data_IF_451101314223
#
_entry.id   IF_451101314223
#
_cell.length_a   1.000
_cell.length_b   1.000
_cell.length_c   1.000
_cell.angle_alpha   90.00
_cell.angle_beta   90.00
_cell.angle_gamma   90.00
#
_symmetry.space_group_name_H-M   'P 1'
#
loop_
_entity.id
_entity.type
_entity.pdbx_description
1 polymer ?
#
# COMPACT_ATOMS: atom_id res chain seq x y z
N UNK A 1 21.94 -7.76 1.45
CA UNK A 1 21.45 -6.86 2.20
C UNK A 1 20.10 -6.30 2.90
N UNK A 2 19.44 -5.74 1.74
CA UNK A 2 17.85 -5.40 2.00
C UNK A 2 16.85 -6.70 2.84
N UNK A 3 17.50 -7.81 2.53
CA UNK A 3 16.84 -8.90 3.28
C UNK A 3 16.73 -8.61 4.81
N UNK A 4 18.61 -8.97 4.84
CA UNK A 4 19.08 -8.80 6.37
C UNK A 4 18.34 -7.65 7.11
N UNK A 5 17.81 -6.37 6.47
CA UNK A 5 17.24 -5.53 6.97
C UNK A 5 15.78 -5.30 7.32
N UNK A 6 15.20 -5.86 6.84
CA UNK A 6 13.84 -6.32 6.51
C UNK A 6 13.81 -7.28 7.73
N UNK A 7 14.27 -8.27 7.53
CA UNK A 7 14.22 -9.42 8.44
C UNK A 7 14.47 -8.61 9.97
N UNK A 8 15.32 -7.92 10.27
CA UNK A 8 15.36 -7.24 11.28
C UNK A 8 14.33 -6.06 11.87
N UNK A 9 13.91 -5.81 10.93
CA UNK A 9 12.89 -4.58 10.93
C UNK A 9 10.85 -5.38 11.66
N UNK A 10 10.86 -6.73 11.09
CA UNK A 10 9.91 -7.82 11.46
C UNK A 10 10.60 -8.34 12.58
N UNK A 11 11.10 -8.68 13.04
CA UNK A 11 11.61 -9.32 14.51
C UNK A 11 11.53 -8.25 15.46
N UNK A 12 11.65 -7.10 15.06
CA UNK A 12 11.36 -5.88 16.38
C UNK A 12 9.87 -5.47 16.22
N UNK A 13 9.06 -5.83 15.27
CA UNK A 13 7.67 -5.69 15.25
C UNK A 13 7.25 -6.68 15.88
N UNK A 14 7.37 -7.86 15.10
CA UNK A 14 7.07 -9.30 15.97
C UNK A 14 6.18 -9.13 17.11
N UNK A 15 6.72 -8.66 18.51
CA UNK A 15 6.07 -8.59 19.70
C UNK A 15 4.85 -8.05 18.85
N UNK A 16 4.51 -7.01 18.92
CA UNK A 16 3.23 -6.04 18.82
C UNK A 16 2.36 -6.61 17.61
N UNK A 17 2.83 -7.08 16.97
CA UNK A 17 1.71 -7.70 15.57
C UNK A 17 1.01 -9.01 16.54
N UNK A 18 2.02 -9.91 16.92
CA UNK A 18 1.18 -10.92 18.15
C UNK A 18 0.23 -10.83 18.42
N UNK A 19 -0.15 -9.63 18.90
CA UNK A 19 -1.60 -9.07 20.02
C UNK A 19 -2.34 -8.31 19.30
N UNK A 20 -2.01 -8.18 17.61
CA UNK A 20 -2.79 -7.62 17.00
C UNK A 20 -3.33 -8.94 15.67
N UNK A 21 -2.49 -9.34 15.16
CA UNK A 21 -2.79 -10.97 14.10
C UNK A 21 -2.67 -12.33 15.10
N UNK A 22 -2.99 -13.06 14.26
CA UNK A 22 -3.20 -14.18 14.77
C UNK A 22 -2.10 -15.11 13.75
N UNK A 23 -0.95 -15.11 13.80
CA UNK A 23 -0.04 -15.59 12.73
C UNK A 23 -0.12 -17.31 12.73
N UNK A 24 -0.80 -18.17 12.15
CA UNK A 24 -0.75 -19.63 12.31
C UNK A 24 0.44 -20.16 11.06
N UNK A 25 1.90 -20.30 11.63
CA UNK A 25 2.48 -20.49 11.04
C UNK A 25 3.69 -21.12 12.26
N UNK A 26 4.70 -22.14 11.20
CA UNK A 26 5.75 -23.09 11.76
C UNK A 26 6.91 -21.44 12.31
N UNK A 27 6.45 -20.57 11.67
CA UNK A 27 8.12 -19.76 11.50
C UNK A 27 7.12 -17.93 11.36
N UNK A 28 6.49 -17.63 12.12
CA UNK A 28 5.91 -16.46 12.43
C UNK A 28 6.38 -14.82 11.18
N UNK A 29 8.25 -15.36 11.72
CA UNK A 29 8.74 -14.34 11.17
C UNK A 29 9.28 -13.98 10.27
N UNK A 30 9.58 -15.86 9.69
CA UNK A 30 9.87 -16.05 8.34
C UNK A 30 8.83 -15.53 7.17
N UNK A 31 7.46 -15.75 7.52
CA UNK A 31 5.96 -15.62 7.13
C UNK A 31 5.91 -14.26 6.67
N UNK A 32 6.17 -13.52 7.88
CA UNK A 32 6.13 -12.04 7.71
C UNK A 32 6.68 -11.35 6.78
N UNK A 33 8.46 -11.90 6.81
CA UNK A 33 9.22 -11.73 5.45
C UNK A 33 8.84 -11.81 4.44
N UNK A 34 8.13 -12.70 3.80
CA UNK A 34 7.56 -13.17 2.94
C UNK A 34 6.40 -12.22 2.28
N UNK A 35 5.99 -11.87 3.11
CA UNK A 35 4.72 -11.24 3.42
C UNK A 35 4.95 -9.86 2.68
N UNK A 36 5.68 -9.54 3.52
CA UNK A 36 6.29 -8.04 3.50
C UNK A 36 7.07 -7.83 1.62
N UNK A 37 7.82 -9.00 1.38
CA UNK A 37 8.51 -9.17 0.29
C UNK A 37 7.21 -9.01 -0.80
N UNK A 38 6.68 -9.76 -0.65
CA UNK A 38 5.65 -10.16 -1.90
C UNK A 38 4.58 -8.81 -1.79
N UNK A 39 4.20 -8.19 -0.55
CA UNK A 39 3.43 -6.72 -0.68
C UNK A 39 4.23 -5.69 -1.11
N UNK A 40 5.23 -5.17 -1.33
CA UNK A 40 6.09 -4.40 -1.74
C UNK A 40 6.11 -4.65 -3.40
N UNK A 41 6.52 -6.13 -3.86
CA UNK A 41 6.16 -6.14 -5.30
C UNK A 41 5.56 -5.99 -5.57
N UNK A 42 3.85 -6.22 -4.99
CA UNK A 42 2.87 -6.30 -5.79
C UNK A 42 2.16 -4.79 -5.84
N UNK A 43 2.63 -4.11 -5.08
CA UNK A 43 2.29 -2.56 -5.49
C UNK A 43 2.59 -1.92 -7.20
N UNK A 44 3.49 -2.86 -7.63
CA UNK A 44 4.10 -2.40 -9.43
C UNK A 44 2.85 -3.47 -9.70
N UNK A 45 2.39 -4.53 -9.49
CA UNK A 45 1.30 -5.08 -9.85
C UNK A 45 0.16 -4.81 -10.05
N UNK A 46 -0.43 -4.27 -8.68
CA UNK A 46 -1.70 -2.94 -8.65
C UNK A 46 -1.77 -2.37 -9.52
N UNK A 47 -0.92 -1.14 -9.44
CA UNK A 47 -0.56 0.33 -10.72
C UNK A 47 -1.03 -0.64 -12.21
N UNK A 48 -0.05 -1.27 -12.16
CA UNK A 48 -0.15 -1.96 -13.50
C UNK A 48 -1.24 -2.27 -14.11
N UNK A 49 -1.95 -3.75 -13.25
CA UNK A 49 -3.81 -3.98 -13.42
C UNK A 49 -4.73 -2.63 -13.27
N UNK A 50 -4.28 -1.62 -12.38
CA UNK A 50 -5.47 -1.13 -12.61
C UNK A 50 -4.74 0.02 -13.72
N UNK A 51 -4.05 0.14 -14.37
CA UNK A 51 -3.53 1.33 -15.54
C UNK A 51 -4.23 0.33 -16.45
N UNK A 52 -4.40 -0.83 -16.45
CA UNK A 52 -4.51 -1.68 -17.69
C UNK A 52 -6.14 -1.99 -17.73
N UNK A 53 -6.90 -1.82 -16.79
CA UNK A 53 -8.19 -1.85 -16.56
C UNK A 53 -8.47 -0.20 -17.39
N UNK A 54 -8.03 1.15 -16.57
CA UNK A 54 -8.63 2.10 -16.93
C UNK A 54 -8.44 1.92 -19.00
N UNK A 55 -7.03 1.85 -19.66
CA UNK A 55 -7.24 1.66 -20.86
C UNK A 55 -8.67 0.80 -21.06
N UNK A 56 -8.51 -0.26 -20.61
CA UNK A 56 -9.36 -1.44 -21.24
C UNK A 56 -10.90 -0.27 -21.22
N UNK A 57 -11.50 -0.12 -20.01
CA UNK A 57 -12.99 0.58 -19.80
C UNK A 57 -12.92 2.02 -20.19
N UNK A 58 -11.90 2.59 -20.93
CA UNK A 58 -11.64 3.97 -21.22
C UNK A 58 -11.89 5.03 -20.19
N UNK A 59 -11.88 5.01 -19.12
CA UNK A 59 -11.93 5.57 -17.94
C UNK A 59 -10.02 6.15 -17.55
N UNK A 60 -9.37 5.98 -18.80
CA UNK A 60 -7.77 6.58 -18.04
C UNK A 60 -7.96 7.96 -18.25
N UNK A 61 -8.61 9.34 -18.64
CA UNK A 61 -8.44 10.35 -18.54
C UNK A 61 -9.09 10.73 -16.77
N UNK A 62 -10.02 10.06 -15.96
CA UNK A 62 -10.77 10.43 -14.51
C UNK A 62 -9.38 9.46 -14.10
N UNK A 63 -8.67 7.96 -14.09
CA UNK A 63 -7.88 7.07 -13.16
C UNK A 63 -6.75 7.94 -13.22
N UNK A 64 -6.13 8.59 -14.48
CA UNK A 64 -4.78 8.93 -14.89
C UNK A 64 -4.19 9.69 -13.48
N UNK A 65 -4.74 10.72 -13.12
CA UNK A 65 -3.61 11.58 -12.15
C UNK A 65 -3.94 11.06 -10.54
N UNK A 66 -4.80 9.88 -10.46
CA UNK A 66 -4.48 8.94 -9.06
C UNK A 66 -3.74 8.13 -9.70
N UNK A 67 -3.34 7.44 -10.59
CA UNK A 67 -2.41 6.54 -10.95
C UNK A 67 -1.09 7.39 -10.79
N UNK A 68 -0.93 8.44 -11.34
CA UNK A 68 0.41 9.27 -11.08
C UNK A 68 0.75 9.55 -10.27
N UNK A 69 -0.33 10.04 -8.96
CA UNK A 69 -0.14 10.08 -7.32
C UNK A 69 0.44 8.95 -6.62
N UNK A 70 -0.44 7.82 -6.68
CA UNK A 70 0.35 6.26 -6.64
C UNK A 70 1.75 6.05 -7.06
N UNK A 71 2.23 6.49 -8.04
CA UNK A 71 3.57 6.42 -9.10
C UNK A 71 4.27 7.58 -7.89
N UNK A 72 4.22 8.64 -7.68
CA UNK A 72 4.56 10.01 -7.14
C UNK A 72 5.70 9.45 -5.84
N UNK A 73 4.71 8.64 -4.58
CA UNK A 73 4.97 8.02 -3.78
C UNK A 73 5.95 7.35 -3.38
N UNK A 74 6.48 6.75 -4.78
CA UNK A 74 7.65 6.00 -5.45
C UNK A 74 8.73 6.52 -5.50
N UNK A 75 8.90 7.75 -6.53
CA UNK A 75 9.43 8.61 -7.26
C UNK A 75 9.88 10.30 -6.43
N UNK A 76 9.12 10.54 -5.32
CA UNK A 76 9.49 11.93 -4.38
C UNK A 76 8.31 11.42 -3.35
N UNK A 77 8.97 10.42 -2.34
CA UNK A 77 8.17 10.25 -1.30
C UNK A 77 7.93 11.35 -0.30
N UNK A 78 6.63 11.47 0.21
CA UNK A 78 6.08 12.72 1.28
C UNK A 78 7.18 12.71 2.17
N UNK A 79 7.51 14.07 3.04
CA UNK A 79 8.70 14.48 3.75
C UNK A 79 8.21 13.34 5.06
N UNK A 80 7.34 13.36 5.39
CA UNK A 80 6.94 12.09 6.43
C UNK A 80 7.74 10.72 6.30
N UNK A 81 8.20 10.82 5.58
CA UNK A 81 8.99 8.93 5.03
C UNK A 81 10.35 9.57 4.91
N UNK A 82 11.32 10.98 4.97
CA UNK A 82 12.19 11.49 4.07
C UNK A 82 13.34 10.18 5.63
N UNK A 83 12.90 10.40 6.65
CA UNK A 83 13.14 9.95 8.00
C UNK A 83 13.59 8.41 8.10
N UNK A 84 13.11 7.66 6.81
CA UNK A 84 13.07 6.42 7.07
C UNK A 84 14.24 5.87 5.75
N UNK A 85 14.80 5.00 5.41
CA UNK A 85 15.79 4.49 4.88
C UNK A 85 15.32 3.03 4.12
N UNK A 86 15.95 2.52 3.01
CA UNK A 86 16.10 1.22 2.43
C UNK A 86 14.55 1.05 2.27
N UNK A 87 14.49 -0.70 2.87
CA UNK A 87 13.72 -1.43 2.69
C UNK A 87 12.12 -1.03 3.66
N UNK A 88 12.37 -0.47 4.44
CA UNK A 88 11.49 0.53 5.65
C UNK A 88 10.51 1.67 4.77
N UNK A 89 11.40 2.61 4.32
CA UNK A 89 10.97 3.51 3.42
C UNK A 89 9.93 3.16 2.19
N UNK A 90 10.42 1.59 1.60
CA UNK A 90 9.40 1.09 0.75
C UNK A 90 8.85 0.55 0.73
N UNK A 91 8.43 0.24 2.09
CA UNK A 91 7.71 -0.37 2.48
C UNK A 91 6.44 0.32 2.83
N UNK A 92 6.42 1.82 3.49
CA UNK A 92 5.49 2.64 3.77
C UNK A 92 4.92 3.46 2.22
N UNK A 93 6.34 3.45 1.39
CA UNK A 93 5.94 3.66 0.03
C UNK A 93 5.02 2.65 -0.63
N UNK A 94 4.97 1.66 -0.61
CA UNK A 94 3.84 0.22 -0.91
C UNK A 94 2.86 0.54 -0.36
N UNK A 95 2.67 1.10 1.03
CA UNK A 95 1.29 1.06 1.33
C UNK A 95 1.06 2.36 1.12
N UNK A 96 1.11 3.26 1.42
CA UNK A 96 0.99 4.49 0.33
C UNK A 96 -0.15 4.23 -0.87
N UNK A 97 0.65 3.64 -1.76
CA UNK A 97 0.32 3.58 -3.21
C UNK A 97 -0.84 2.36 -2.84
N UNK A 98 -0.67 1.39 -2.50
CA UNK A 98 -1.47 0.30 -1.90
C UNK A 98 -2.64 0.73 -1.18
N UNK A 99 -2.96 1.88 -0.78
CA UNK A 99 -3.74 2.31 0.27
C UNK A 99 -5.16 3.59 -0.90
N UNK A 100 -3.94 3.95 -1.33
CA UNK A 100 -4.34 5.25 -2.82
C UNK A 100 -4.94 4.25 -3.65
N UNK A 101 -5.05 2.78 -4.02
CA UNK A 101 -5.25 2.23 -5.09
C UNK A 101 -6.93 1.46 -4.39
N UNK A 102 -6.29 1.41 -3.30
CA UNK A 102 -7.82 0.49 -2.50
C UNK A 102 -9.16 1.68 -2.59
N UNK A 103 -8.62 2.87 -1.71
CA UNK A 103 -9.78 3.91 -1.51
C UNK A 103 -9.99 4.15 -3.15
N UNK A 104 -9.38 4.40 -4.19
CA UNK A 104 -9.66 4.28 -5.78
C UNK A 104 -10.90 3.40 -5.96
N UNK A 105 -10.45 2.01 -5.77
CA UNK A 105 -11.41 1.14 -6.01
C UNK A 105 -12.48 1.09 -5.32
N UNK A 106 -12.97 1.22 -3.76
CA UNK A 106 -14.06 1.28 -3.15
C UNK A 106 -14.89 2.82 -3.83
N UNK A 107 -14.51 3.75 -4.47
CA UNK A 107 -14.96 4.80 -4.82
C UNK A 107 -16.14 4.30 -6.38
N UNK A 108 -14.92 3.49 -7.27
CA UNK A 108 -15.12 3.18 -8.27
C UNK A 108 -16.29 1.98 -8.47
N UNK A 109 -15.98 1.22 -7.26
CA UNK A 109 -17.04 0.11 -7.50
C UNK A 109 -18.72 0.60 -6.53
N UNK A 110 -18.30 2.17 -6.36
CA UNK A 110 -20.01 2.51 -5.60
C UNK A 110 -20.57 2.71 -7.28
N UNK A 111 -19.84 3.03 -8.42
CA UNK A 111 -20.54 3.20 -9.51
C UNK A 111 -20.12 2.20 -10.79
N UNK A 112 -19.41 1.36 -11.03
CA UNK A 112 -19.09 0.52 -11.96
C UNK A 112 -19.33 -0.96 -11.07
N UNK A 113 -20.04 -1.95 -11.23
CA UNK A 113 -20.38 -3.61 -10.38
C UNK A 113 -18.60 -4.53 -10.30
N UNK A 114 -17.69 -3.67 -11.20
CA UNK A 114 -16.78 -4.65 -11.50
C UNK A 114 -15.63 -3.91 -10.79
N UNK A 115 -14.75 -4.46 -9.54
CA UNK A 115 -13.50 -4.14 -8.90
C UNK A 115 -12.45 -4.03 -10.36
N UNK A 116 -11.76 -2.89 -9.93
CA UNK A 116 -10.74 -2.37 -10.66
C UNK A 116 -9.58 -3.05 -10.03
N UNK A 117 -9.63 -4.14 -9.29
CA UNK A 117 -8.28 -4.56 -8.65
C UNK A 117 -8.69 -5.87 -8.87
N UNK A 118 -7.92 -6.54 -9.25
CA UNK A 118 -8.32 -8.14 -9.37
C UNK A 118 -7.78 -8.68 -8.28
N UNK A 119 -6.78 -8.24 -7.13
CA UNK A 119 -6.76 -9.25 -6.00
C UNK A 119 -7.09 -8.14 -5.07
N UNK A 120 -7.30 -9.10 -3.73
CA UNK A 120 -7.44 -8.75 -2.71
C UNK A 120 -6.67 -7.59 -1.68
N UNK A 121 -6.37 -6.25 -2.05
CA UNK A 121 -5.29 -5.21 -1.88
C UNK A 121 -5.88 -4.83 -0.34
N UNK A 122 -7.48 -5.03 -0.08
CA UNK A 122 -7.61 -4.68 0.86
C UNK A 122 -7.45 -5.60 2.42
N UNK A 123 -7.35 -6.82 1.99
CA UNK A 123 -6.43 -7.62 3.19
C UNK A 123 -5.30 -7.73 3.53
N UNK A 124 -4.60 -7.29 2.29
CA UNK A 124 -3.00 -6.96 2.36
C UNK A 124 -2.60 -5.67 3.00
N UNK A 125 -3.69 -4.67 2.85
CA UNK A 125 -3.45 -3.44 3.93
C UNK A 125 -3.71 -3.56 5.09
N UNK A 126 -4.70 -3.94 5.55
CA UNK A 126 -4.90 -4.54 6.83
C UNK A 126 -4.02 -5.16 7.35
N UNK A 127 -3.18 -6.30 6.86
CA UNK A 127 -2.04 -6.61 7.91
C UNK A 127 -0.23 -5.76 7.47
N UNK A 128 -0.36 -5.20 6.51
CA UNK A 128 0.87 -3.93 6.47
C UNK A 128 0.20 -2.77 7.04
N UNK A 129 -1.18 -2.63 7.48
CA UNK A 129 -0.96 -1.26 8.48
C UNK A 129 -0.76 -1.70 9.78
N UNK A 130 -1.18 -3.16 10.14
CA UNK A 130 -0.78 -3.82 11.83
C UNK A 130 1.26 -4.04 12.17
N UNK A 131 1.55 -4.47 10.78
CA UNK A 131 3.00 -4.34 10.58
C UNK A 131 3.72 -2.44 11.11
N UNK A 132 3.27 -1.96 10.39
CA UNK A 132 3.64 -0.81 10.43
C UNK A 132 3.47 -0.28 11.51
N UNK A 133 2.45 -0.44 12.13
CA UNK A 133 1.93 0.12 13.64
C UNK A 133 0.86 1.37 13.27
N UNK A 134 0.14 1.01 14.82
CA UNK A 134 -1.10 1.97 14.00
C UNK A 134 -0.88 3.30 14.05
N UNK A 135 0.09 4.25 15.22
CA UNK A 135 0.63 5.54 14.83
C UNK A 135 0.56 6.03 13.62
N UNK A 136 2.11 5.33 13.16
CA UNK A 136 2.52 5.58 11.85
C UNK A 136 1.41 5.23 10.24
N UNK A 137 0.87 4.58 10.38
CA UNK A 137 0.03 3.99 9.50
C UNK A 137 -1.43 4.78 9.32
N UNK A 138 -2.00 5.17 10.76
CA UNK A 138 -2.76 6.15 10.63
C UNK A 138 -2.66 7.69 10.05
N UNK A 139 -1.33 7.72 10.32
CA UNK A 139 -0.83 9.18 9.69
C UNK A 139 -0.49 8.51 7.89
N UNK A 140 0.12 7.85 8.06
CA UNK A 140 -0.02 7.52 5.99
C UNK A 140 -1.44 6.99 5.32
N UNK A 141 -2.79 7.07 5.95
CA UNK A 141 -3.74 6.56 5.75
C UNK A 141 -4.62 8.22 5.73
N UNK A 142 -3.93 8.87 6.70
CA UNK A 142 -4.94 10.12 6.38
C UNK A 142 -4.14 11.00 5.25
N UNK A 143 -2.76 10.57 4.97
CA UNK A 143 -2.00 11.78 3.85
C UNK A 143 -2.71 10.51 2.22
N UNK A 144 -2.70 9.85 2.27
CA UNK A 144 -3.82 9.23 1.01
C UNK A 144 -5.24 10.20 1.32
N UNK A 145 -5.84 10.15 2.32
CA UNK A 145 -7.14 10.85 2.38
C UNK A 145 -6.64 12.24 1.48
N UNK A 146 -6.06 12.88 2.00
CA UNK A 146 -6.03 14.94 1.58
C UNK A 146 -5.13 14.47 0.66
N UNK A 147 -4.82 13.34 0.11
CA UNK A 147 -4.27 13.56 -1.58
C UNK A 147 -5.36 13.48 -2.57
N UNK A 148 -6.29 12.85 -2.43
CA UNK A 148 -6.98 12.32 -2.70
C UNK A 148 -8.34 13.18 -2.93
N UNK A 149 -8.54 14.16 -1.73
CA UNK A 149 -9.65 14.86 -1.76
C UNK A 149 -8.77 16.55 -2.62
N UNK A 150 -7.83 16.01 -2.32
CA UNK A 150 -7.06 17.76 -3.55
C UNK A 150 -7.08 17.29 -4.84
N UNK A 151 -7.03 16.06 -4.94
CA UNK A 151 -6.95 16.04 -6.43
C UNK A 151 -8.52 15.61 -6.62
N UNK A 152 -9.64 15.33 -6.10
CA UNK A 152 -10.72 15.47 -6.85
C UNK A 152 -11.58 16.49 -6.89
N UNK A 153 -11.07 18.08 -6.07
CA UNK A 153 -11.35 18.78 -6.13
C UNK A 153 -10.65 19.70 -7.02
N UNK A 154 -9.80 19.25 -7.56
CA UNK A 154 -8.55 20.13 -8.91
C UNK A 154 -9.57 19.42 -10.29
N UNK A 155 -10.62 19.05 -9.92
CA UNK A 155 -11.54 18.40 -11.39
C UNK A 155 -12.53 19.44 -10.99
#
# INVERSE_FOLDING_TARGET
MLEHKMLGYIEARFGSLHKTISINSVDPVATLFEFTTAYIDSAYDYLDAIYTLAVESKTTSYLKPFINLALMFFIKPPELLTQYRGTQRLLYQAYLSNRLLEELNDQITSISPAPLSPMDISMDNIVCHALIGDELANQLDHLVFLVMETTVSDR
#
